data_IF_322648979476
#
_entry.id   IF_322648979476
#
_cell.length_a   1.000
_cell.length_b   1.000
_cell.length_c   1.000
_cell.angle_alpha   90.00
_cell.angle_beta   90.00
_cell.angle_gamma   90.00
#
_symmetry.space_group_name_H-M   'P 1'
#
loop_
_entity.id
_entity.type
_entity.pdbx_description
1 polymer ?
#
# COMPACT_ATOMS: atom_id res chain seq x y z
N UNK A 1 24.47 -20.89 23.22
CA UNK A 1 22.91 -21.08 24.15
C UNK A 1 22.31 -19.15 23.55
N UNK A 2 22.07 -19.20 22.20
CA UNK A 2 21.78 -18.31 21.77
C UNK A 2 20.02 -17.84 22.32
N UNK A 3 19.98 -16.60 23.16
CA UNK A 3 19.17 -16.04 23.84
C UNK A 3 17.67 -16.31 22.47
N UNK A 4 16.75 -16.77 22.24
CA UNK A 4 15.65 -16.62 21.81
C UNK A 4 14.64 -15.47 22.07
N UNK A 5 15.42 -14.19 21.89
CA UNK A 5 14.47 -12.84 22.11
C UNK A 5 13.08 -13.66 21.80
N UNK A 6 12.07 -13.24 22.31
CA UNK A 6 10.69 -13.63 21.02
C UNK A 6 10.62 -12.88 19.46
N UNK A 7 10.88 -13.69 18.83
CA UNK A 7 10.98 -13.28 17.57
C UNK A 7 9.21 -12.68 17.27
N UNK A 8 9.06 -11.41 16.83
CA UNK A 8 7.92 -10.47 17.06
C UNK A 8 7.15 -11.12 15.72
N UNK A 9 6.14 -11.55 15.45
CA UNK A 9 5.53 -12.46 14.26
C UNK A 9 5.10 -11.14 13.42
N UNK A 10 5.60 -10.88 12.52
CA UNK A 10 5.76 -10.00 10.98
C UNK A 10 4.45 -10.12 10.39
N UNK A 11 2.88 -9.50 10.63
CA UNK A 11 2.09 -9.72 9.77
C UNK A 11 1.83 -8.84 8.74
N UNK A 12 2.13 -9.34 7.47
CA UNK A 12 1.68 -8.55 6.53
C UNK A 12 0.24 -8.53 5.98
N UNK A 13 -0.14 -7.29 5.47
CA UNK A 13 -1.72 -7.49 4.93
C UNK A 13 -1.42 -6.52 3.39
N UNK A 14 -2.58 -7.35 2.45
CA UNK A 14 -2.80 -7.34 1.25
C UNK A 14 -3.94 -7.07 0.97
N UNK A 15 -4.52 -6.18 -0.04
CA UNK A 15 -5.73 -5.93 -0.48
C UNK A 15 -5.91 -5.23 -1.65
N UNK A 16 -6.15 -5.70 -3.57
CA UNK A 16 -6.58 -5.17 -4.43
C UNK A 16 -8.10 -5.21 -4.11
N UNK A 17 -8.03 -3.96 -5.09
CA UNK A 17 -9.54 -3.44 -5.61
C UNK A 17 -10.48 -3.02 -4.76
N UNK A 18 -11.75 -3.42 -4.45
CA UNK A 18 -12.48 -3.32 -3.58
C UNK A 18 -12.07 -3.81 -2.14
N UNK A 19 -11.51 -5.05 -2.22
CA UNK A 19 -10.81 -5.56 -0.84
C UNK A 19 -9.85 -4.58 -0.48
N UNK A 20 -9.37 -3.59 -0.73
CA UNK A 20 -8.36 -2.22 0.04
C UNK A 20 -9.46 -1.56 0.79
N UNK A 21 -11.06 -1.43 0.14
CA UNK A 21 -12.34 -1.14 1.12
C UNK A 21 -12.45 -1.51 2.45
N UNK A 22 -12.29 -2.98 2.17
CA UNK A 22 -12.26 -4.02 3.44
C UNK A 22 -11.67 -3.81 4.74
N UNK A 23 -10.38 -4.08 3.86
CA UNK A 23 -9.10 -3.62 4.98
C UNK A 23 -9.22 -2.32 5.48
N UNK A 24 -9.37 -1.28 4.37
CA UNK A 24 -8.89 -0.05 5.33
C UNK A 24 -10.13 0.18 6.12
N UNK A 25 -11.35 -0.27 6.10
CA UNK A 25 -12.54 -0.47 6.77
C UNK A 25 -12.13 -1.18 8.49
N UNK A 26 -11.64 -2.25 8.12
CA UNK A 26 -10.83 -3.10 9.58
C UNK A 26 -9.79 -2.21 10.79
N UNK A 27 -8.80 -1.70 9.67
CA UNK A 27 -7.99 -1.50 10.50
C UNK A 27 -8.14 0.55 10.52
N UNK A 28 -8.81 0.92 10.18
CA UNK A 28 -9.56 2.32 10.97
C UNK A 28 -10.04 2.15 12.28
N UNK A 29 -10.82 0.73 12.81
CA UNK A 29 -11.36 0.56 13.80
C UNK A 29 -10.63 1.01 14.92
N UNK A 30 -11.01 2.14 16.37
CA UNK A 30 -10.06 1.62 17.42
C UNK A 30 -10.06 0.60 17.70
N UNK A 31 -8.48 -0.23 18.23
CA UNK A 31 -7.85 -1.63 18.73
C UNK A 31 -9.10 -2.73 18.80
N UNK A 32 -8.91 -3.10 17.41
CA UNK A 32 -9.40 -4.94 17.18
C UNK A 32 -8.49 -6.03 17.15
N UNK A 33 -6.92 -5.52 17.05
CA UNK A 33 -5.76 -6.30 16.47
C UNK A 33 -5.26 -6.25 17.97
N UNK A 34 -4.84 -7.52 18.25
CA UNK A 34 -3.70 -7.76 18.98
C UNK A 34 -2.57 -7.15 19.22
N UNK A 35 -1.96 -7.04 18.17
CA UNK A 35 -0.78 -5.71 17.87
C UNK A 35 -0.76 -5.54 16.77
N UNK A 36 0.05 -4.52 16.27
CA UNK A 36 0.38 -3.63 15.26
C UNK A 36 0.73 -4.67 13.80
N UNK A 37 0.02 -4.19 12.76
CA UNK A 37 0.38 -4.89 11.31
C UNK A 37 1.97 -4.33 10.96
N UNK A 38 2.96 -5.45 10.63
CA UNK A 38 4.20 -4.72 9.85
C UNK A 38 3.90 -4.03 8.60
N UNK A 39 3.31 -3.73 8.05
CA UNK A 39 2.65 -3.49 6.86
C UNK A 39 1.73 -3.60 6.30
N UNK A 40 1.36 -2.84 4.97
CA UNK A 40 -0.19 -2.45 4.81
C UNK A 40 0.04 -2.38 3.08
N UNK A 41 -0.62 -3.37 2.15
CA UNK A 41 -0.52 -3.30 0.88
C UNK A 41 -1.67 -3.11 0.66
N UNK A 42 -2.90 -1.59 -0.35
CA UNK A 42 -3.25 -1.21 -1.08
C UNK A 42 -3.09 -1.50 -2.42
N UNK A 43 -3.07 -2.36 -3.03
CA UNK A 43 -3.08 -2.97 -4.29
C UNK A 43 -4.12 -1.76 -5.68
N UNK A 44 -3.90 -1.31 -6.15
CA UNK A 44 -5.06 -0.90 -6.96
C UNK A 44 -6.53 -0.63 -6.17
N UNK A 45 -6.31 0.22 -5.33
CA UNK A 45 -7.48 0.51 -4.20
C UNK A 45 -8.46 1.22 -4.75
N UNK A 46 -9.68 0.17 -4.94
CA UNK A 46 -11.32 1.36 -5.27
C UNK A 46 -11.57 2.08 -4.22
N UNK A 47 -10.33 3.16 -3.65
CA UNK A 47 -11.29 4.03 -2.52
C UNK A 47 -11.36 5.58 -2.79
N UNK A 48 -11.74 6.55 -2.68
CA UNK A 48 -11.58 7.74 -2.81
C UNK A 48 -10.42 8.05 -2.88
N UNK A 49 -9.70 8.94 -2.90
CA UNK A 49 -8.42 9.40 -2.15
C UNK A 49 -8.64 10.53 -1.14
N UNK A 50 -9.37 10.65 -0.85
CA UNK A 50 -9.61 12.12 0.07
C UNK A 50 -10.02 11.41 1.68
N UNK A 51 -10.25 10.66 1.39
CA UNK A 51 -11.28 9.57 2.50
C UNK A 51 -9.91 9.36 3.71
N UNK A 52 -8.21 9.20 3.25
CA UNK A 52 -7.49 8.80 4.39
C UNK A 52 -6.95 10.13 4.62
N UNK A 53 -7.40 11.39 3.87
CA UNK A 53 -6.63 12.74 4.75
C UNK A 53 -6.55 12.66 5.93
N UNK A 54 -5.73 13.77 6.58
CA UNK A 54 -6.30 14.22 8.00
C UNK A 54 -7.60 14.35 8.21
N UNK A 55 -7.88 13.91 9.51
CA UNK A 55 -9.70 13.98 9.99
C UNK A 55 -10.55 13.55 9.20
N UNK A 56 -10.32 12.35 8.13
CA UNK A 56 -11.11 11.64 7.29
C UNK A 56 -11.50 10.17 8.01
N UNK A 57 -12.38 9.51 6.78
CA UNK A 57 -12.50 8.14 7.06
C UNK A 57 -11.83 7.53 7.64
N UNK A 58 -10.62 7.30 7.10
CA UNK A 58 -9.39 6.38 7.36
C UNK A 58 -8.23 6.79 7.96
N UNK A 59 -7.93 8.09 8.22
CA UNK A 59 -7.28 8.53 8.88
C UNK A 59 -6.54 8.05 9.90
N UNK A 60 -7.32 7.18 10.79
CA UNK A 60 -6.31 6.64 11.86
C UNK A 60 -5.88 5.31 11.88
N UNK A 61 -5.44 4.71 10.37
CA UNK A 61 -4.97 3.44 9.89
C UNK A 61 -3.59 3.47 10.75
N UNK A 62 -3.09 4.72 10.97
CA UNK A 62 -1.63 4.72 11.54
C UNK A 62 -1.50 4.01 12.54
N UNK A 63 -2.43 4.06 13.11
CA UNK A 63 -2.58 3.32 14.38
C UNK A 63 -2.51 2.21 14.59
N UNK A 64 -2.79 1.56 14.10
CA UNK A 64 -2.78 -0.19 13.71
C UNK A 64 -1.79 -0.66 12.70
N UNK A 65 -0.53 0.12 12.14
CA UNK A 65 0.48 -0.42 11.07
C UNK A 65 2.16 0.34 11.85
N UNK A 66 2.43 -0.73 11.99
CA UNK A 66 4.17 -0.07 12.84
C UNK A 66 4.63 0.04 11.29
N UNK A 67 5.01 -0.68 10.60
CA UNK A 67 6.01 -0.22 9.08
C UNK A 67 5.08 0.69 8.48
N UNK A 68 5.64 0.61 6.65
CA UNK A 68 5.24 1.44 5.81
C UNK A 68 3.89 0.96 5.44
N UNK A 69 3.20 2.26 4.62
CA UNK A 69 1.67 1.82 4.43
C UNK A 69 1.68 1.94 2.81
N UNK A 70 1.74 1.40 2.17
CA UNK A 70 2.25 0.85 0.53
C UNK A 70 1.06 1.14 -0.18
N UNK A 71 0.86 1.99 -0.88
CA UNK A 71 -0.30 2.46 -2.25
C UNK A 71 0.14 2.11 -3.43
N UNK A 72 0.10 1.23 -3.92
CA UNK A 72 0.60 1.06 -5.41
C UNK A 72 -0.67 1.90 -6.62
N UNK A 73 -0.46 2.49 -7.37
CA UNK A 73 -1.47 2.91 -8.18
C UNK A 73 -0.70 3.09 -9.76
N UNK A 74 -2.05 3.10 -10.72
CA UNK A 74 -1.56 3.07 -12.22
C UNK A 74 -2.45 3.89 -12.91
N UNK A 75 -1.98 4.98 -13.41
CA UNK A 75 -2.74 6.56 -14.18
C UNK A 75 -3.68 5.41 -15.28
N UNK A 76 -3.49 4.15 -15.85
CA UNK A 76 -3.72 3.57 -17.00
C UNK A 76 -4.95 2.48 -16.66
N UNK A 77 -5.06 2.45 -15.13
CA UNK A 77 -5.99 1.38 -14.53
C UNK A 77 -7.59 2.02 -15.15
N UNK A 78 -8.55 1.56 -16.40
CA UNK A 78 -9.24 2.13 -16.86
C UNK A 78 -10.56 1.59 -15.79
N UNK A 79 -10.40 0.61 -14.90
CA UNK A 79 -11.58 0.12 -14.65
C UNK A 79 -12.12 0.80 -13.15
N UNK A 80 -11.06 1.32 -12.93
CA UNK A 80 -10.97 2.52 -11.74
C UNK A 80 -11.58 3.56 -12.42
N UNK A 81 -10.84 4.50 -13.46
CA UNK A 81 -11.12 5.79 -14.07
C UNK A 81 -12.56 5.72 -14.25
N UNK A 82 -13.24 4.75 -15.43
CA UNK A 82 -14.20 4.97 -15.71
C UNK A 82 -15.77 4.24 -14.79
N UNK A 83 -15.32 2.88 -14.29
CA UNK A 83 -16.14 2.77 -13.33
C UNK A 83 -16.47 3.28 -12.17
N UNK A 84 -15.41 3.13 -11.12
CA UNK A 84 -15.37 4.03 -10.43
C UNK A 84 -15.23 5.76 -10.42
N UNK A 85 -14.29 6.26 -11.15
CA UNK A 85 -14.56 7.53 -11.06
C UNK A 85 -15.59 8.33 -11.25
N UNK A 86 -16.70 7.39 -12.18
CA UNK A 86 -17.75 8.39 -12.51
C UNK A 86 -19.03 8.47 -11.45
N UNK A 87 -18.70 7.36 -10.28
CA UNK A 87 -19.60 7.26 -9.07
C UNK A 87 -18.70 8.05 -8.13
N UNK A 88 -17.77 7.43 -7.55
CA UNK A 88 -16.71 8.03 -6.79
C UNK A 88 -15.59 8.91 -6.47
N UNK A 89 -15.75 9.72 -7.55
CA UNK A 89 -14.67 10.44 -7.75
C UNK A 89 -12.66 9.77 -7.94
N UNK A 90 -12.10 10.02 -7.84
CA UNK A 90 -10.39 9.61 -7.98
C UNK A 90 -10.09 8.49 -6.83
N UNK A 91 -9.86 7.19 -7.55
CA UNK A 91 -9.39 6.08 -6.50
C UNK A 91 -7.81 6.10 -5.85
N UNK A 92 -7.98 5.42 -5.22
CA UNK A 92 -5.99 5.88 -4.95
C UNK A 92 -5.50 5.00 -5.83
N UNK A 93 -5.72 3.62 -6.15
CA UNK A 93 -5.30 2.88 -7.28
C UNK A 93 -5.25 3.45 -8.84
N UNK A 94 -5.86 4.57 -8.74
CA UNK A 94 -5.35 5.50 -9.72
C UNK A 94 -4.67 6.71 -9.55
N UNK A 95 -4.29 7.41 -8.61
CA UNK A 95 -3.97 8.51 -8.32
C UNK A 95 -3.00 8.68 -7.13
N UNK A 96 -2.58 7.21 -6.51
CA UNK A 96 -1.97 7.48 -5.22
C UNK A 96 -3.26 7.76 -4.17
N UNK A 97 -2.60 8.03 -3.20
CA UNK A 97 -3.08 8.81 -1.81
C UNK A 97 -2.40 10.47 -1.38
N UNK A 98 -3.80 11.22 -0.80
CA UNK A 98 -3.52 12.56 -0.56
C UNK A 98 -2.28 12.86 0.35
N UNK A 99 -2.06 11.83 1.27
CA UNK A 99 -1.23 12.07 2.76
C UNK A 99 -0.12 11.73 2.41
N UNK A 100 0.98 11.44 2.65
CA UNK A 100 2.28 10.84 2.56
C UNK A 100 3.19 11.35 1.30
N UNK A 101 4.00 10.76 0.48
CA UNK A 101 4.94 10.98 -0.61
C UNK A 101 4.83 10.12 -1.83
N UNK A 102 5.25 10.76 -2.67
CA UNK A 102 5.00 9.96 -3.81
C UNK A 102 6.17 9.58 -4.60
N UNK A 103 6.45 8.65 -5.05
CA UNK A 103 7.50 7.85 -5.35
C UNK A 103 7.01 6.65 -7.16
N UNK A 104 7.96 6.99 -7.53
CA UNK A 104 7.89 6.06 -9.10
C UNK A 104 8.21 4.50 -8.47
N UNK A 105 7.78 3.49 -8.80
CA UNK A 105 8.13 1.70 -9.45
C UNK A 105 9.62 2.09 -9.82
N UNK A 106 10.29 1.43 -9.27
CA UNK A 106 11.62 0.80 -10.05
C UNK A 106 11.75 -0.09 -10.30
N UNK A 107 11.92 0.20 -11.58
CA UNK A 107 13.10 -1.41 -12.30
C UNK A 107 13.60 -1.99 -11.83
N UNK A 108 13.44 -3.43 -11.62
CA UNK A 108 14.95 -4.37 -10.84
C UNK A 108 16.34 -3.87 -10.79
N UNK A 109 16.73 -3.71 -11.67
CA UNK A 109 18.57 -3.00 -11.53
C UNK A 109 18.25 -1.65 -10.84
N UNK A 110 17.04 -0.99 -10.82
CA UNK A 110 17.34 0.75 -10.70
C UNK A 110 17.59 -0.02 -8.67
N UNK A 111 16.22 -0.93 -8.54
CA UNK A 111 15.89 -1.06 -7.25
C UNK A 111 17.40 -1.66 -6.45
N UNK A 112 18.18 -2.14 -7.36
CA UNK A 112 19.61 -3.14 -6.75
C UNK A 112 20.36 -2.00 -6.40
N UNK A 113 20.57 -0.85 -7.13
CA UNK A 113 21.24 0.54 -7.38
C UNK A 113 21.03 1.57 -6.14
N UNK A 114 19.54 1.89 -5.90
CA UNK A 114 18.95 2.43 -5.26
C UNK A 114 17.64 2.00 -4.49
N UNK A 115 17.81 1.59 -3.62
CA UNK A 115 16.84 0.87 -3.07
C UNK A 115 15.77 1.81 -2.70
N UNK A 116 14.39 0.82 -2.05
CA UNK A 116 13.37 1.77 -1.67
C UNK A 116 13.91 2.46 -0.62
N UNK A 117 13.43 3.48 0.20
CA UNK A 117 13.75 3.84 1.40
C UNK A 117 12.34 4.21 2.17
N UNK A 118 11.21 3.05 2.84
CA UNK A 118 10.27 3.50 3.27
C UNK A 118 10.29 3.13 4.97
N UNK A 119 9.79 3.70 5.20
CA UNK A 119 9.64 3.93 6.92
C UNK A 119 8.58 3.68 7.35
N UNK A 120 8.76 4.07 9.17
CA UNK A 120 7.53 3.71 10.29
C UNK A 120 6.58 4.57 9.79
N UNK A 121 5.19 3.63 9.82
CA UNK A 121 4.06 4.87 9.78
C UNK A 121 3.49 5.17 8.40
N UNK A 122 4.53 5.11 7.82
CA UNK A 122 4.56 6.56 6.39
C UNK A 122 3.57 5.78 5.28
N UNK A 123 2.84 7.15 4.51
CA UNK A 123 1.97 6.25 3.40
C UNK A 123 2.76 6.69 2.54
N UNK A 124 3.37 5.54 1.29
CA UNK A 124 3.91 6.25 0.05
C UNK A 124 2.98 5.76 -1.01
N UNK A 125 2.86 6.25 -1.63
CA UNK A 125 2.01 6.16 -3.26
C UNK A 125 2.89 5.75 -4.23
N UNK A 126 3.03 4.54 -4.40
CA UNK A 126 3.98 4.13 -5.59
C UNK A 126 3.41 4.19 -6.68
N UNK A 127 3.51 5.18 -7.62
CA UNK A 127 3.19 4.88 -9.26
C UNK A 127 3.84 4.01 -9.74
N UNK A 128 3.13 2.79 -10.28
CA UNK A 128 3.52 1.87 -11.15
C UNK A 128 2.99 1.84 -12.66
N UNK A 129 3.02 2.63 -13.15
CA UNK A 129 2.01 3.17 -14.51
C UNK A 129 3.06 2.31 -15.20
N UNK A 130 4.39 2.50 -15.61
CA UNK A 130 5.52 1.94 -16.30
C UNK A 130 5.40 0.39 -16.46
N UNK A 131 4.81 -0.55 -15.28
CA UNK A 131 4.84 -1.79 -15.02
C UNK A 131 4.21 -2.16 -14.59
N UNK A 132 2.66 -1.54 -14.51
CA UNK A 132 1.43 -2.15 -14.40
C UNK A 132 0.66 -1.62 -15.76
N UNK A 133 0.26 -3.08 -16.46
CA UNK A 133 0.15 -2.94 -17.87
C UNK A 133 -0.81 -2.85 -18.25
N UNK A 134 -0.40 -2.40 -19.86
CA UNK A 134 -1.52 -1.51 -20.92
C UNK A 134 -2.17 -3.20 -21.59
N UNK A 135 -2.15 -4.74 -21.24
CA UNK A 135 -2.57 -5.30 -22.40
C UNK A 135 -4.05 -5.94 -21.98
N UNK A 136 -5.10 -5.31 -21.42
CA UNK A 136 -6.33 -5.33 -21.42
C UNK A 136 -7.23 -4.48 -21.23
N UNK A 137 -7.89 -4.44 -22.45
CA UNK A 137 -8.48 -2.89 -22.85
C UNK A 137 -9.67 -2.42 -21.88
N UNK A 138 -10.39 -3.52 -21.02
CA UNK A 138 -11.43 -3.21 -19.86
C UNK A 138 -10.99 -3.19 -18.66
N UNK A 139 -9.92 -4.02 -18.24
CA UNK A 139 -9.28 -4.28 -16.58
C UNK A 139 -8.13 -3.57 -16.68
N UNK A 140 -7.00 -2.71 -18.02
CA UNK A 140 -6.16 -2.71 -17.44
C UNK A 140 -5.27 -2.98 -16.56
N UNK A 141 -4.50 -2.17 -15.91
CA UNK A 141 -4.02 -1.96 -14.74
C UNK A 141 -4.22 -2.27 -13.75
N UNK A 142 -5.53 -2.54 -13.65
CA UNK A 142 -6.55 -3.17 -11.98
C UNK A 142 -5.80 -4.35 -11.89
N UNK A 143 -5.60 -5.78 -12.78
CA UNK A 143 -5.35 -6.73 -12.25
C UNK A 143 -4.26 -7.62 -13.11
N UNK A 144 -3.48 -6.39 -13.95
CA UNK A 144 -2.36 -6.98 -14.89
C UNK A 144 -1.20 -6.52 -14.23
N UNK A 145 -0.42 -6.83 -13.96
CA UNK A 145 0.89 -6.33 -13.02
C UNK A 145 1.99 -7.38 -14.10
N UNK A 146 3.14 -6.49 -13.69
CA UNK A 146 4.99 -6.92 -14.23
C UNK A 146 5.24 -7.76 -12.48
N UNK A 147 4.85 -8.82 -12.80
CA UNK A 147 5.37 -9.66 -11.36
C UNK A 147 6.42 -9.12 -10.45
N UNK A 148 7.46 -9.40 -11.38
CA UNK A 148 8.73 -8.87 -10.43
C UNK A 148 9.44 -7.65 -10.40
N UNK A 149 8.89 -6.57 -10.76
CA UNK A 149 9.25 -5.17 -10.38
C UNK A 149 8.30 -4.83 -8.98
N UNK A 150 6.99 -5.39 -9.18
CA UNK A 150 6.06 -5.41 -7.92
C UNK A 150 6.06 -5.93 -7.25
N UNK A 151 6.57 -6.89 -7.27
CA UNK A 151 7.10 -8.14 -5.93
C UNK A 151 8.14 -7.40 -5.29
N UNK A 152 9.22 -6.90 -6.06
CA UNK A 152 10.65 -6.58 -5.36
C UNK A 152 10.03 -4.78 -4.58
N UNK A 153 9.40 -4.26 -5.00
CA UNK A 153 8.52 -3.39 -4.34
C UNK A 153 7.87 -3.46 -2.93
N UNK A 154 6.99 -4.65 -3.21
CA UNK A 154 6.39 -4.97 -1.66
C UNK A 154 7.62 -6.10 -1.09
N UNK A 155 8.84 -6.88 -1.71
CA UNK A 155 9.67 -7.18 -0.77
C UNK A 155 10.55 -5.83 0.14
N UNK A 156 11.02 -4.96 -0.53
CA UNK A 156 11.45 -3.73 -0.15
C UNK A 156 10.24 -3.42 1.32
N UNK A 157 9.24 -3.51 0.85
CA UNK A 157 8.37 -2.73 2.41
C UNK A 157 8.73 -4.07 3.33
N UNK A 158 8.26 -5.34 2.91
CA UNK A 158 7.91 -6.22 4.06
C UNK A 158 9.58 -6.30 4.71
N UNK A 159 10.63 -5.84 4.15
CA UNK A 159 12.24 -6.33 4.76
C UNK A 159 12.46 -4.86 5.56
N UNK A 160 12.01 -3.58 5.33
CA UNK A 160 11.72 -2.58 6.21
C UNK A 160 11.95 -2.77 7.30
N UNK A 161 13.18 -2.38 7.79
CA UNK A 161 13.58 -2.20 9.52
C UNK A 161 11.98 -1.23 10.04
N UNK A 162 11.81 -1.62 11.02
CA UNK A 162 11.10 -0.98 12.27
C UNK A 162 10.91 -1.06 13.35
N UNK A 163 11.53 0.28 14.03
CA UNK A 163 11.89 0.60 15.43
C UNK A 163 10.86 -0.55 16.05
N UNK A 164 11.21 -1.20 17.71
CA UNK A 164 10.46 -1.71 18.43
C UNK A 164 9.23 -0.51 19.06
N UNK A 165 9.34 0.54 19.55
CA UNK A 165 8.70 1.37 19.73
C UNK A 165 7.54 1.80 18.43
N UNK A 166 7.64 1.43 17.38
CA UNK A 166 6.68 1.36 16.08
C UNK A 166 5.49 0.75 16.54
N UNK A 167 5.84 -0.66 17.39
CA UNK A 167 5.09 -1.79 17.45
C UNK A 167 4.36 -1.31 18.74
N UNK A 168 4.46 -0.47 19.57
CA UNK A 168 3.50 -0.40 21.09
C UNK A 168 2.30 0.47 20.45
N UNK A 169 1.24 -0.24 21.49
CA UNK A 169 0.04 -0.15 21.53
C UNK A 169 -0.47 1.26 22.19
#
# INVERSE_FOLDING_TARGET
>A
MVANGDVKTKVCLMANSLGAHVLAGILNKPQTLPHKIHTVFFVQGAITREVFADTKKFCAINNNVAGPIICTHSERDLLLKNMFGVFYGSAIGLSGVERGHSILMKGLRQAGEEPYRFACGEWTSVNGTQFIDEGNAIAGGHGDFKEDETTSCYWAAICTEVEDSCYDM
#
